data_IF_089998525501
#
_entry.id   IF_089998525501
#
_cell.length_a   1.000
_cell.length_b   1.000
_cell.length_c   1.000
_cell.angle_alpha   90.00
_cell.angle_beta   90.00
_cell.angle_gamma   90.00
#
_symmetry.space_group_name_H-M   'P 1'
#
loop_
_entity.id
_entity.type
_entity.pdbx_description
1 polymer ?
#
# COMPACT_ATOMS: atom_id res chain seq x y z
N UNK A 1 -33.21 -6.92 -37.65
CA UNK A 1 -32.36 -5.53 -37.08
C UNK A 1 -33.87 -4.60 -36.83
N UNK A 2 -34.18 -4.47 -35.57
CA UNK A 2 -35.34 -3.49 -35.74
C UNK A 2 -35.36 -1.75 -35.41
N UNK A 3 -34.04 -1.94 -35.90
CA UNK A 3 -33.73 -0.18 -35.39
C UNK A 3 -33.57 0.51 -36.90
N UNK A 4 -34.32 0.09 -37.77
CA UNK A 4 -33.55 0.44 -39.22
C UNK A 4 -34.60 1.18 -39.77
N UNK A 5 -36.33 0.90 -39.36
CA UNK A 5 -37.39 2.00 -39.96
C UNK A 5 -37.58 3.65 -39.77
N UNK A 6 -36.89 4.09 -38.29
CA UNK A 6 -36.50 5.26 -38.19
C UNK A 6 -35.53 6.16 -39.11
N UNK A 7 -34.25 5.56 -39.38
CA UNK A 7 -33.28 5.79 -39.53
C UNK A 7 -32.99 7.43 -40.48
N UNK A 8 -34.12 7.65 -41.76
CA UNK A 8 -34.24 8.67 -42.20
C UNK A 8 -34.79 9.72 -41.50
N UNK A 9 -35.09 9.77 -40.07
CA UNK A 9 -36.09 10.70 -39.20
C UNK A 9 -35.27 11.20 -37.64
N UNK A 10 -33.69 10.22 -37.34
CA UNK A 10 -33.03 10.87 -36.65
C UNK A 10 -32.43 11.93 -36.64
N UNK A 11 -32.14 12.48 -37.86
CA UNK A 11 -31.67 13.94 -37.65
C UNK A 11 -32.37 15.00 -36.49
N UNK A 12 -33.79 14.55 -36.70
CA UNK A 12 -34.33 15.71 -35.76
C UNK A 12 -34.50 15.67 -34.24
N UNK A 13 -33.89 14.47 -33.92
CA UNK A 13 -34.08 14.11 -32.60
C UNK A 13 -33.04 14.84 -32.01
N UNK A 14 -32.88 15.96 -31.41
CA UNK A 14 -31.82 16.48 -30.36
C UNK A 14 -31.22 15.92 -29.77
N UNK A 15 -29.49 15.63 -29.41
CA UNK A 15 -29.19 14.83 -28.84
C UNK A 15 -29.48 15.47 -26.98
N UNK A 16 -29.98 14.10 -26.28
CA UNK A 16 -29.99 14.62 -25.14
C UNK A 16 -28.69 15.18 -24.21
N UNK A 17 -28.52 16.18 -23.95
CA UNK A 17 -27.63 16.97 -22.84
C UNK A 17 -27.72 16.88 -21.72
N UNK A 18 -26.84 16.13 -21.59
CA UNK A 18 -26.00 15.87 -19.83
C UNK A 18 -25.17 16.68 -19.11
N UNK A 19 -25.42 17.38 -17.71
CA UNK A 19 -24.70 18.04 -16.80
C UNK A 19 -24.40 17.48 -16.00
N UNK A 20 -23.01 17.00 -15.86
CA UNK A 20 -22.07 16.65 -14.76
C UNK A 20 -22.55 17.23 -13.58
N UNK A 21 -23.27 16.88 -12.50
CA UNK A 21 -23.00 17.87 -11.29
C UNK A 21 -22.49 17.22 -10.29
N UNK A 22 -21.92 16.57 -10.24
CA UNK A 22 -21.46 15.56 -8.84
C UNK A 22 -20.01 15.87 -9.33
N UNK A 23 -19.44 16.40 -10.21
CA UNK A 23 -18.13 16.60 -10.59
C UNK A 23 -16.78 16.81 -9.34
N UNK A 24 -17.28 17.57 -8.31
CA UNK A 24 -16.48 18.22 -7.32
C UNK A 24 -16.38 16.74 -6.35
N UNK A 25 -17.43 16.07 -6.14
CA UNK A 25 -17.69 14.83 -5.52
C UNK A 25 -16.89 13.42 -6.04
N UNK A 26 -17.00 13.42 -7.10
CA UNK A 26 -16.01 12.36 -8.20
C UNK A 26 -14.71 13.08 -8.16
N UNK A 27 -14.19 14.18 -8.21
CA UNK A 27 -12.88 14.34 -8.36
C UNK A 27 -12.45 14.18 -6.92
N UNK A 28 -12.85 14.62 -5.59
CA UNK A 28 -12.83 13.97 -3.78
C UNK A 28 -12.05 12.77 -4.05
N UNK A 29 -13.23 11.73 -4.50
CA UNK A 29 -12.91 10.22 -4.40
C UNK A 29 -11.80 9.80 -5.33
N UNK A 30 -11.54 10.38 -6.62
CA UNK A 30 -10.21 10.06 -7.05
C UNK A 30 -9.35 10.57 -6.86
N UNK A 31 -9.58 11.09 -5.54
CA UNK A 31 -8.14 12.13 -4.74
C UNK A 31 -7.79 10.80 -3.81
N UNK A 32 -8.94 10.59 -2.86
CA UNK A 32 -8.85 9.65 -1.96
C UNK A 32 -8.26 8.44 -2.47
N UNK A 33 -8.44 8.01 -3.93
CA UNK A 33 -7.61 6.32 -4.25
C UNK A 33 -6.21 6.72 -3.94
N UNK A 34 -5.55 7.75 -4.28
CA UNK A 34 -4.05 8.15 -4.16
C UNK A 34 -3.64 8.55 -2.79
N UNK A 35 -4.56 8.52 -1.80
CA UNK A 35 -4.55 9.11 -0.32
C UNK A 35 -3.97 8.01 0.51
N UNK A 36 -2.52 7.77 0.80
CA UNK A 36 -1.79 7.08 1.99
C UNK A 36 -2.53 7.28 3.20
N UNK A 37 -3.12 5.93 3.76
CA UNK A 37 -3.25 6.00 5.32
C UNK A 37 -2.65 4.44 5.93
N UNK A 38 -1.65 4.86 6.98
CA UNK A 38 -1.08 3.79 7.55
C UNK A 38 -1.62 3.93 9.09
N UNK A 39 -2.00 2.56 9.45
CA UNK A 39 -2.25 2.55 10.66
C UNK A 39 -0.96 1.04 11.40
N UNK A 40 -0.30 1.55 12.69
CA UNK A 40 0.48 0.59 12.74
C UNK A 40 0.26 0.43 14.49
N UNK A 41 0.07 -0.67 14.94
CA UNK A 41 -0.43 -1.28 15.89
C UNK A 41 0.01 -0.99 17.04
N UNK A 42 -0.20 -0.79 18.40
CA UNK A 42 0.66 -0.41 19.34
C UNK A 42 1.67 -1.69 19.96
N UNK A 43 1.61 -2.78 19.69
CA UNK A 43 2.04 -4.03 19.22
C UNK A 43 3.41 -4.10 18.58
N UNK A 44 3.08 -3.72 17.18
CA UNK A 44 4.12 -3.53 16.18
C UNK A 44 5.08 -2.50 16.97
N UNK A 45 4.65 -1.41 17.34
CA UNK A 45 5.53 -0.14 17.52
C UNK A 45 6.38 -0.78 18.81
N UNK A 46 5.98 -1.56 20.32
CA UNK A 46 6.51 -1.72 20.78
C UNK A 46 7.55 -2.78 20.97
N UNK A 47 7.32 -4.03 19.72
CA UNK A 47 7.90 -4.84 19.07
C UNK A 47 8.94 -4.99 18.13
N UNK A 48 8.84 -3.43 17.87
CA UNK A 48 9.46 -3.21 16.79
C UNK A 48 11.23 -3.87 16.83
N UNK A 49 12.24 -3.50 17.92
CA UNK A 49 13.38 -3.61 17.61
C UNK A 49 12.99 -4.88 18.29
N UNK A 50 13.85 -6.48 17.94
CA UNK A 50 14.51 -7.36 18.61
C UNK A 50 14.69 -7.54 20.02
N UNK A 51 14.04 -8.51 20.43
CA UNK A 51 14.39 -8.69 22.14
C UNK A 51 15.88 -9.46 22.08
N UNK A 52 16.63 -9.17 22.97
CA UNK A 52 18.27 -9.60 23.13
C UNK A 52 17.99 -11.18 23.26
N UNK A 53 18.86 -11.40 22.47
CA UNK A 53 19.02 -12.96 22.54
C UNK A 53 19.98 -13.35 23.40
N UNK A 54 19.00 -14.45 24.40
CA UNK A 54 20.04 -15.35 25.16
C UNK A 54 20.80 -16.42 24.55
N UNK A 55 20.63 -16.76 23.78
CA UNK A 55 21.41 -17.70 23.08
C UNK A 55 22.71 -16.98 21.91
N UNK A 56 23.83 -18.53 21.98
CA UNK A 56 25.14 -17.76 21.30
C UNK A 56 24.72 -17.64 19.78
N UNK A 57 25.04 -16.77 19.39
CA UNK A 57 24.90 -15.89 18.05
C UNK A 57 25.01 -14.37 17.30
N UNK A 58 24.48 -14.08 16.54
CA UNK A 58 24.74 -12.45 16.31
C UNK A 58 23.42 -11.56 17.23
N UNK A 59 23.03 -10.50 17.47
CA UNK A 59 21.70 -10.19 18.44
C UNK A 59 21.36 -9.73 16.95
N UNK A 60 19.85 -10.03 16.79
CA UNK A 60 18.61 -9.49 15.69
C UNK A 60 18.91 -8.09 16.22
N UNK A 61 18.51 -7.31 15.16
CA UNK A 61 18.52 -5.88 15.40
C UNK A 61 16.89 -5.54 14.99
N UNK A 62 15.75 -5.80 14.18
CA UNK A 62 14.94 -6.23 14.06
C UNK A 62 13.99 -7.46 14.55
N UNK A 63 12.44 -6.91 14.92
CA UNK A 63 11.69 -8.03 15.35
C UNK A 63 11.53 -8.87 13.58
N UNK A 64 10.69 -10.36 14.03
CA UNK A 64 10.26 -10.75 12.84
C UNK A 64 8.91 -9.87 12.50
N UNK A 65 8.41 -9.25 12.98
CA UNK A 65 6.92 -8.42 12.89
C UNK A 65 7.52 -6.84 12.32
N UNK A 66 8.82 -5.99 12.58
CA UNK A 66 8.93 -5.46 11.98
C UNK A 66 9.50 -5.72 9.77
N UNK A 67 10.26 -6.55 10.59
CA UNK A 67 10.48 -7.03 8.63
C UNK A 67 8.98 -7.25 7.91
N UNK A 68 8.05 -8.46 8.18
CA UNK A 68 6.87 -8.86 8.16
C UNK A 68 5.91 -7.37 7.68
N UNK A 69 5.88 -6.56 8.65
CA UNK A 69 5.14 -4.98 8.14
C UNK A 69 6.06 -4.62 6.62
N UNK A 70 7.48 -4.35 7.15
CA UNK A 70 8.09 -3.84 5.77
C UNK A 70 7.85 -4.51 4.46
N UNK A 71 7.73 -6.14 4.38
CA UNK A 71 7.83 -7.17 3.55
C UNK A 71 5.94 -7.14 2.42
N UNK A 72 5.30 -6.58 3.91
CA UNK A 72 3.79 -6.53 3.02
C UNK A 72 3.56 -5.05 2.49
N UNK A 73 4.15 -4.25 2.99
CA UNK A 73 4.02 -2.82 2.14
C UNK A 73 5.21 -3.16 1.04
N UNK A 74 5.71 -3.79 0.99
CA UNK A 74 6.46 -3.52 0.05
C UNK A 74 5.47 -4.53 -1.63
N UNK A 75 4.69 -5.38 -0.73
CA UNK A 75 3.77 -6.76 -1.61
C UNK A 75 2.35 -5.87 -2.09
N UNK A 76 1.90 -5.02 -0.68
CA UNK A 76 0.80 -4.51 -1.37
C UNK A 76 0.52 -3.11 -2.63
N UNK A 77 1.81 -1.91 -2.11
CA UNK A 77 2.25 -1.03 -3.39
C UNK A 77 3.13 -1.47 -4.03
N UNK A 78 3.39 -2.82 -4.38
CA UNK A 78 4.96 -3.01 -5.75
C UNK A 78 5.89 -2.62 -5.75
N UNK A 79 6.14 -2.50 -4.33
CA UNK A 79 7.52 -1.75 -4.34
C UNK A 79 9.42 -2.87 -4.37
N UNK A 80 10.15 -2.46 -4.74
CA UNK A 80 11.02 -3.07 -4.52
C UNK A 80 11.46 -2.76 -3.46
N UNK A 81 12.97 -4.13 -2.59
CA UNK A 81 13.16 -3.70 -1.58
C UNK A 81 13.77 -1.81 -1.00
N UNK A 82 14.56 -1.13 -1.96
CA UNK A 82 14.62 -0.25 -1.82
C UNK A 82 14.03 0.66 -1.75
N UNK A 83 12.98 1.14 -2.19
CA UNK A 83 11.54 1.99 -2.32
C UNK A 83 10.87 1.63 -0.95
N UNK A 84 10.81 0.37 -0.62
CA UNK A 84 10.24 0.13 0.97
C UNK A 84 11.17 0.54 1.91
N UNK A 85 12.30 0.39 2.17
CA UNK A 85 13.43 0.85 2.51
C UNK A 85 13.08 2.76 2.69
N UNK A 86 13.30 3.51 1.72
CA UNK A 86 12.75 4.52 1.35
C UNK A 86 11.60 5.10 1.53
N UNK A 87 10.49 4.52 1.97
CA UNK A 87 9.15 4.56 1.71
C UNK A 87 9.03 4.60 3.44
N UNK A 88 9.19 3.81 4.43
CA UNK A 88 9.71 3.60 5.37
C UNK A 88 10.39 4.94 6.26
N UNK A 89 11.57 5.37 5.41
CA UNK A 89 12.08 6.33 6.10
C UNK A 89 11.67 7.65 5.80
N UNK A 90 10.82 7.83 5.08
CA UNK A 90 9.52 8.99 4.82
C UNK A 90 9.00 8.67 5.74
N UNK A 91 7.65 8.12 5.48
CA UNK A 91 6.87 7.70 6.73
C UNK A 91 6.87 7.51 7.99
N UNK A 92 7.58 7.07 8.59
CA UNK A 92 7.54 6.36 10.22
C UNK A 92 7.96 7.72 10.74
N UNK A 93 9.12 9.11 10.57
CA UNK A 93 9.04 10.71 10.91
C UNK A 93 8.01 10.88 10.82
N UNK A 94 7.37 11.16 9.36
CA UNK A 94 6.01 11.41 9.41
C UNK A 94 5.18 11.35 10.25
N UNK A 95 5.06 10.18 10.50
CA UNK A 95 4.17 9.59 11.98
C UNK A 95 4.69 10.15 13.33
N UNK A 96 5.96 10.70 13.17
CA UNK A 96 6.39 11.41 14.63
C UNK A 96 6.91 9.75 15.40
N UNK A 97 7.51 9.04 14.94
CA UNK A 97 7.93 7.71 15.13
C UNK A 97 9.82 7.59 14.71
N UNK A 98 10.31 7.12 15.65
CA UNK A 98 11.52 7.75 16.07
C UNK A 98 12.25 6.11 15.60
N UNK A 99 11.63 5.07 14.51
CA UNK A 99 12.14 3.42 14.56
C UNK A 99 13.14 3.19 13.66
N UNK A 100 13.76 2.43 14.06
CA UNK A 100 14.81 1.98 13.10
C UNK A 100 14.39 1.07 11.95
N UNK A 101 14.68 1.51 10.62
CA UNK A 101 14.53 1.02 9.31
C UNK A 101 14.90 -0.21 8.59
N UNK A 102 14.40 -1.28 8.40
CA UNK A 102 15.32 -2.46 7.86
C UNK A 102 15.95 -2.47 6.92
N UNK A 103 17.29 -2.16 6.45
CA UNK A 103 17.78 -1.81 4.69
C UNK A 103 17.48 -3.15 3.98
N UNK A 104 17.21 -2.52 2.97
CA UNK A 104 16.79 -3.65 1.65
C UNK A 104 17.85 -4.62 1.37
N UNK A 105 19.01 -4.92 2.20
CA UNK A 105 19.59 -6.32 1.89
C UNK A 105 19.29 -7.09 3.47
N UNK A 106 18.85 -6.53 4.20
CA UNK A 106 17.62 -7.38 5.70
C UNK A 106 16.77 -7.43 5.12
N UNK A 107 16.14 -6.89 4.59
CA UNK A 107 15.01 -7.79 4.18
C UNK A 107 14.93 -8.59 2.65
N UNK A 108 15.81 -8.71 1.75
CA UNK A 108 16.10 -9.28 1.01
C UNK A 108 16.57 -10.70 1.08
N UNK A 109 17.13 -11.19 2.63
CA UNK A 109 17.74 -12.44 2.67
C UNK A 109 16.73 -12.54 3.89
N UNK A 110 15.46 -12.09 4.77
CA UNK A 110 14.41 -12.65 5.39
C UNK A 110 13.46 -13.14 4.47
N UNK A 111 13.35 -12.09 3.26
CA UNK A 111 12.38 -12.27 2.56
C UNK A 111 12.53 -13.78 2.12
N UNK A 112 13.55 -14.50 1.77
CA UNK A 112 13.70 -15.77 1.54
C UNK A 112 12.57 -17.27 2.29
N UNK A 113 12.75 -16.62 3.48
CA UNK A 113 11.91 -17.48 4.61
C UNK A 113 10.50 -17.11 4.83
N UNK A 114 10.11 -15.60 4.46
CA UNK A 114 9.16 -15.21 4.67
C UNK A 114 7.67 -15.69 3.63
N UNK A 115 6.75 -16.21 4.39
CA UNK A 115 5.52 -16.36 3.97
C UNK A 115 4.54 -15.68 3.77
N UNK A 116 4.24 -15.09 2.59
CA UNK A 116 3.36 -13.94 2.58
C UNK A 116 1.71 -14.36 3.08
N UNK A 117 1.29 -13.30 3.72
CA UNK A 117 0.10 -13.92 3.95
C UNK A 117 -0.98 -13.95 3.09
N UNK A 118 -0.86 -14.19 1.71
CA UNK A 118 -1.59 -14.19 0.90
C UNK A 118 -1.51 -15.22 0.26
N UNK A 119 -0.62 -16.34 1.18
CA UNK A 119 -0.78 -17.71 0.32
C UNK A 119 -1.83 -19.03 1.26
N UNK A 120 -2.23 -18.26 2.37
CA UNK A 120 -3.69 -19.21 2.73
C UNK A 120 -5.09 -18.77 2.19
N UNK A 121 -4.73 -18.22 0.55
CA UNK A 121 -6.72 -17.99 0.72
C UNK A 121 -6.96 -19.20 -1.01
#
# INVERSE_FOLDING_TARGET
MPFKHNAARRHHIGRMKFKVTNWPEYEAGLRRRGSLTLWLTPEALAMWLAPRRTTRGGQPRYSDLAIETALTLGLVFGLRLRQVEGLLGSVLPLMGLALAIPDHTTLGRRARTWQSPQQGA
#
